data_IF_239376959177
#
_entry.id   IF_239376959177
#
_cell.length_a   1.000
_cell.length_b   1.000
_cell.length_c   1.000
_cell.angle_alpha   90.00
_cell.angle_beta   90.00
_cell.angle_gamma   90.00
#
_symmetry.space_group_name_H-M   'P 1'
#
loop_
_entity.id
_entity.type
_entity.pdbx_description
1 polymer ?
#
# COMPACT_ATOMS: atom_id res chain seq x y z
N UNK A 1 -24.98 -3.50 -20.72
CA UNK A 1 -24.07 -2.71 -19.65
C UNK A 1 -25.18 -1.62 -19.45
N UNK A 2 -25.35 -1.04 -18.38
CA UNK A 2 -26.31 0.28 -18.17
C UNK A 2 -25.74 1.66 -18.10
N UNK A 3 -26.42 2.63 -18.93
CA UNK A 3 -25.39 3.78 -18.96
C UNK A 3 -25.67 4.81 -17.56
N UNK A 4 -25.08 5.45 -16.56
CA UNK A 4 -25.72 6.26 -15.50
C UNK A 4 -25.55 7.71 -15.58
N UNK A 5 -27.27 8.37 -15.99
CA UNK A 5 -26.96 9.89 -16.50
C UNK A 5 -25.98 10.39 -15.13
N UNK A 6 -25.06 11.82 -15.94
CA UNK A 6 -24.15 12.65 -14.55
C UNK A 6 -25.34 13.48 -13.79
N UNK A 7 -26.52 14.13 -14.52
CA UNK A 7 -27.15 15.03 -13.92
C UNK A 7 -27.77 14.24 -12.86
N UNK A 8 -29.10 13.03 -13.09
CA UNK A 8 -29.67 12.49 -12.58
C UNK A 8 -30.01 11.13 -11.56
N UNK A 9 -28.50 10.73 -11.94
CA UNK A 9 -28.00 9.36 -11.44
C UNK A 9 -29.15 8.21 -11.73
N UNK A 10 -29.90 8.64 -12.87
CA UNK A 10 -31.09 7.27 -13.30
C UNK A 10 -30.33 6.72 -14.34
N UNK A 11 -30.71 5.14 -14.03
CA UNK A 11 -29.98 4.04 -14.80
C UNK A 11 -31.08 4.24 -16.38
N UNK A 12 -30.18 3.84 -17.66
CA UNK A 12 -30.52 3.62 -18.60
C UNK A 12 -30.18 2.76 -19.71
N UNK A 13 -30.45 2.61 -20.88
CA UNK A 13 -30.05 1.67 -21.64
C UNK A 13 -28.63 2.04 -22.23
N UNK A 14 -27.87 0.52 -22.60
CA UNK A 14 -26.51 1.39 -23.31
C UNK A 14 -25.98 1.91 -24.27
N UNK A 15 -27.28 2.20 -25.09
CA UNK A 15 -27.31 2.68 -26.48
C UNK A 15 -28.51 3.92 -26.24
N UNK A 16 -29.01 4.10 -24.90
CA UNK A 16 -29.73 5.34 -24.69
C UNK A 16 -29.13 6.50 -25.34
N UNK A 17 -29.17 7.10 -26.47
CA UNK A 17 -28.72 8.76 -26.31
C UNK A 17 -29.05 9.75 -25.57
N UNK A 18 -30.19 9.27 -25.27
CA UNK A 18 -30.58 10.45 -23.96
C UNK A 18 -31.05 9.99 -22.44
N UNK A 19 -31.17 10.32 -21.66
CA UNK A 19 -31.44 10.19 -20.57
C UNK A 19 -33.02 9.98 -20.32
N UNK A 20 -34.09 8.99 -19.90
CA UNK A 20 -35.15 8.68 -19.95
C UNK A 20 -35.91 9.33 -18.75
N UNK A 21 -34.61 10.50 -17.69
CA UNK A 21 -35.43 10.97 -16.42
C UNK A 21 -35.62 12.43 -16.53
N UNK A 22 -34.23 13.07 -16.85
CA UNK A 22 -34.19 14.39 -17.41
C UNK A 22 -33.87 14.61 -18.76
N UNK A 23 -33.94 13.97 -19.71
CA UNK A 23 -33.54 14.43 -21.28
C UNK A 23 -31.87 14.74 -21.55
N UNK A 24 -31.13 14.61 -20.52
CA UNK A 24 -29.45 14.64 -20.70
C UNK A 24 -29.02 13.85 -21.79
N UNK A 25 -28.54 14.69 -23.09
CA UNK A 25 -27.62 14.17 -24.01
C UNK A 25 -26.62 13.17 -23.78
N UNK A 26 -26.25 12.18 -24.07
CA UNK A 26 -24.74 11.49 -23.72
C UNK A 26 -24.12 11.67 -25.00
N UNK A 27 -22.92 12.08 -24.94
CA UNK A 27 -21.85 12.76 -25.54
C UNK A 27 -21.30 11.12 -26.08
N UNK A 28 -20.72 11.21 -27.52
CA UNK A 28 -19.69 9.81 -27.00
C UNK A 28 -18.22 9.30 -26.48
N UNK A 29 -18.13 10.67 -25.82
CA UNK A 29 -16.86 10.29 -24.94
C UNK A 29 -17.08 9.77 -23.20
N UNK A 30 -18.52 10.44 -23.19
CA UNK A 30 -19.27 9.65 -21.84
C UNK A 30 -19.28 8.13 -21.50
N UNK A 31 -19.10 7.32 -22.27
CA UNK A 31 -19.19 5.77 -22.32
C UNK A 31 -18.53 5.17 -21.75
N UNK A 32 -17.33 5.74 -20.82
CA UNK A 32 -16.39 5.32 -20.00
C UNK A 32 -15.67 5.14 -18.59
N UNK A 33 -17.32 6.13 -18.03
CA UNK A 33 -16.38 6.39 -16.64
C UNK A 33 -17.38 5.77 -15.49
N UNK A 34 -18.11 4.67 -15.80
CA UNK A 34 -18.37 3.37 -14.46
C UNK A 34 -17.73 2.80 -13.74
N UNK A 35 -16.49 2.66 -14.35
CA UNK A 35 -15.72 2.06 -14.17
C UNK A 35 -13.97 1.99 -13.33
N UNK A 36 -13.68 3.33 -13.28
CA UNK A 36 -12.46 3.80 -12.68
C UNK A 36 -12.83 4.67 -10.67
N UNK A 37 -13.54 4.09 -10.25
CA UNK A 37 -14.16 4.18 -8.68
C UNK A 37 -13.71 2.71 -8.12
N UNK A 38 -12.50 2.20 -8.41
CA UNK A 38 -11.53 1.69 -7.43
C UNK A 38 -11.67 2.13 -6.08
N UNK A 39 -12.63 2.54 -5.55
CA UNK A 39 -13.07 2.66 -4.23
C UNK A 39 -11.69 2.02 -3.51
N UNK A 40 -10.53 1.70 -3.37
CA UNK A 40 -9.64 1.23 -2.16
C UNK A 40 -10.27 2.38 -0.64
N UNK A 41 -10.87 1.53 -0.30
CA UNK A 41 -11.46 1.94 1.04
C UNK A 41 -10.04 1.53 1.86
N UNK A 42 -8.77 1.99 1.70
CA UNK A 42 -7.62 1.93 2.29
C UNK A 42 -8.26 1.98 3.76
N UNK A 43 -8.44 0.85 4.55
CA UNK A 43 -8.63 0.39 5.98
C UNK A 43 -7.82 1.24 6.67
N UNK A 44 -7.68 2.72 7.39
CA UNK A 44 -6.72 4.07 7.53
C UNK A 44 -6.19 3.36 9.12
N UNK A 45 -6.47 2.60 9.73
CA UNK A 45 -6.12 1.70 10.87
C UNK A 45 -4.86 0.70 10.53
N UNK A 46 -5.11 -0.26 9.91
CA UNK A 46 -4.31 -1.46 9.38
C UNK A 46 -3.11 -0.79 8.94
N UNK A 47 -2.93 0.35 8.00
CA UNK A 47 -2.02 0.95 7.38
C UNK A 47 -1.20 1.65 8.42
N UNK A 48 -1.58 2.00 9.59
CA UNK A 48 -1.11 3.13 10.60
C UNK A 48 0.71 2.29 11.37
N UNK A 49 0.02 0.87 11.77
CA UNK A 49 0.15 0.27 12.60
C UNK A 49 1.58 -0.36 12.31
N UNK A 50 1.37 -0.72 10.84
CA UNK A 50 2.68 -1.52 10.33
C UNK A 50 4.04 0.00 9.88
N UNK A 51 3.29 0.85 9.41
CA UNK A 51 4.16 2.08 9.44
C UNK A 51 4.95 2.06 10.81
N UNK A 52 4.26 2.11 11.67
CA UNK A 52 4.91 2.73 12.97
C UNK A 52 5.74 1.42 13.18
N UNK A 53 5.43 0.23 13.13
CA UNK A 53 6.47 -0.57 13.37
C UNK A 53 7.73 -0.60 12.68
N UNK A 54 7.44 -0.32 11.05
CA UNK A 54 8.36 -0.64 10.52
C UNK A 54 9.64 0.88 10.74
N UNK A 55 9.32 1.83 11.18
CA UNK A 55 9.90 3.03 11.71
C UNK A 55 10.72 2.65 13.11
N UNK A 56 9.75 1.91 14.17
CA UNK A 56 10.71 1.62 15.35
C UNK A 56 12.00 0.60 15.26
N UNK A 57 11.41 -0.46 13.98
CA UNK A 57 12.69 -1.29 13.81
C UNK A 57 14.10 -0.30 12.84
N UNK A 58 13.44 0.51 11.59
CA UNK A 58 14.53 1.22 11.67
C UNK A 58 15.36 2.29 12.48
N UNK A 59 14.48 2.54 13.48
CA UNK A 59 15.22 3.64 14.50
C UNK A 59 15.78 2.63 15.29
N UNK A 60 15.69 1.45 15.57
CA UNK A 60 16.33 0.87 16.75
C UNK A 60 17.85 0.14 15.79
N UNK A 61 17.71 -0.47 14.52
CA UNK A 61 18.64 -0.94 14.10
C UNK A 61 20.04 0.54 13.77
N UNK A 62 19.33 1.54 13.18
CA UNK A 62 20.43 2.71 13.11
C UNK A 62 20.90 2.85 14.60
N UNK A 63 20.35 2.83 15.75
CA UNK A 63 20.78 3.35 16.54
C UNK A 63 22.34 1.90 17.19
N UNK A 64 21.71 0.56 16.93
CA UNK A 64 22.50 -0.54 17.26
C UNK A 64 23.69 -0.49 16.61
N UNK A 65 23.33 -0.04 15.08
CA UNK A 65 24.60 0.19 14.07
C UNK A 65 25.92 1.20 14.62
N UNK A 66 25.50 1.78 15.62
CA UNK A 66 25.90 3.36 16.25
C UNK A 66 27.22 2.48 17.31
N UNK A 67 25.83 2.12 17.97
CA UNK A 67 26.72 1.07 19.58
C UNK A 67 27.64 0.28 19.04
N UNK A 68 27.43 -1.02 18.30
CA UNK A 68 27.82 -1.45 17.69
C UNK A 68 29.26 -1.36 16.73
N UNK A 69 29.37 -0.06 16.45
CA UNK A 69 30.31 0.62 15.25
C UNK A 69 31.41 1.03 16.79
N UNK A 70 30.82 1.06 17.89
CA UNK A 70 31.76 1.99 19.09
C UNK A 70 32.35 0.80 19.82
N UNK A 71 31.14 -0.49 20.18
CA UNK A 71 31.92 -1.76 21.15
C UNK A 71 32.69 -2.53 20.30
N UNK A 72 32.52 -2.40 19.33
CA UNK A 72 33.53 -3.33 18.56
C UNK A 72 34.57 -2.77 17.44
N UNK A 73 35.39 -2.01 18.19
CA UNK A 73 36.27 -1.60 17.50
C UNK A 73 37.61 -2.47 16.48
N UNK A 74 37.78 -2.03 15.02
CA UNK A 74 38.44 -2.54 14.75
C UNK A 74 40.01 -2.22 15.08
N UNK A 75 40.69 -3.28 15.38
CA UNK A 75 41.87 -3.46 15.76
C UNK A 75 42.83 -3.27 14.32
N UNK A 76 43.02 -2.16 14.64
CA UNK A 76 44.31 -1.81 13.53
C UNK A 76 45.46 -2.47 14.24
N UNK A 77 45.96 -3.49 13.48
CA UNK A 77 47.14 -4.06 14.07
C UNK A 77 48.49 -3.04 13.40
N UNK A 78 49.32 -2.89 14.16
CA UNK A 78 50.74 -2.57 13.62
C UNK A 78 51.32 -0.86 14.38
N UNK A 79 50.32 0.03 14.99
CA UNK A 79 51.00 0.84 15.92
C UNK A 79 50.56 0.68 17.39
N UNK A 80 51.86 1.48 18.15
CA UNK A 80 51.57 1.32 19.90
C UNK A 80 51.01 2.32 20.32
N UNK A 81 50.25 3.14 19.18
CA UNK A 81 49.40 4.26 19.43
C UNK A 81 47.98 3.44 19.23
N UNK A 82 47.62 2.19 19.67
CA UNK A 82 46.07 2.26 19.25
C UNK A 82 45.04 3.19 19.89
N UNK A 83 44.43 3.92 19.11
CA UNK A 83 43.00 4.50 19.13
C UNK A 83 42.31 4.05 18.67
N UNK A 84 41.35 3.89 19.83
CA UNK A 84 40.17 2.94 18.91
C UNK A 84 39.47 3.67 17.79
N UNK A 85 39.64 3.13 17.16
CA UNK A 85 38.82 3.91 15.66
C UNK A 85 37.47 2.69 15.82
N UNK A 86 36.62 3.47 15.22
CA UNK A 86 35.18 3.49 15.29
C UNK A 86 34.97 2.29 13.81
N UNK A 87 34.38 1.36 14.07
CA UNK A 87 33.79 0.33 13.23
C UNK A 87 32.73 0.49 12.22
N UNK A 88 33.08 1.36 11.01
CA UNK A 88 32.44 2.09 10.04
C UNK A 88 31.89 0.39 9.15
N UNK A 89 32.52 -0.23 9.17
CA UNK A 89 32.06 -1.34 8.62
C UNK A 89 31.17 -2.59 9.27
N UNK A 90 30.98 -2.84 10.36
CA UNK A 90 30.25 -3.27 11.28
C UNK A 90 28.97 -2.04 11.26
N UNK A 91 29.00 -1.17 11.22
CA UNK A 91 27.81 -0.07 11.66
C UNK A 91 27.23 -0.35 10.13
N UNK A 92 27.43 -0.28 9.06
CA UNK A 92 26.85 -0.66 7.80
C UNK A 92 26.30 -1.71 7.42
N UNK A 93 27.23 -2.81 7.96
CA UNK A 93 26.36 -3.98 7.98
C UNK A 93 25.19 -4.35 8.66
N UNK A 94 24.71 -3.64 10.12
CA UNK A 94 23.75 -3.47 10.86
C UNK A 94 22.51 -2.67 10.26
N UNK A 95 23.17 -1.61 9.89
CA UNK A 95 22.02 -0.88 8.64
C UNK A 95 21.83 -1.16 7.63
N UNK A 96 22.02 -2.36 6.55
CA UNK A 96 21.80 -2.96 5.47
C UNK A 96 20.81 -3.97 5.79
N UNK A 97 21.51 -4.81 6.96
CA UNK A 97 20.03 -6.10 7.88
C UNK A 97 19.25 -5.24 8.19
N UNK A 98 18.96 -3.99 9.12
CA UNK A 98 17.80 -3.67 9.64
C UNK A 98 16.79 -3.21 8.14
N UNK A 99 17.21 -2.26 7.34
CA UNK A 99 16.57 -2.17 5.88
C UNK A 99 16.14 -3.33 5.54
N UNK A 100 17.02 -4.52 5.27
CA UNK A 100 16.30 -5.79 4.50
C UNK A 100 15.30 -6.32 5.63
N UNK A 101 15.33 -5.94 6.76
CA UNK A 101 13.80 -6.67 7.48
C UNK A 101 13.02 -6.09 7.77
N UNK A 102 12.87 -4.43 7.82
CA UNK A 102 12.08 -3.40 7.39
C UNK A 102 11.27 -3.74 5.89
N UNK A 103 11.88 -4.01 4.51
CA UNK A 103 11.32 -4.22 3.55
C UNK A 103 10.81 -5.69 3.41
N UNK A 104 11.00 -6.21 4.50
CA UNK A 104 10.30 -7.65 3.87
C UNK A 104 9.06 -7.28 5.49
N UNK A 105 9.31 -7.23 5.93
CA UNK A 105 7.93 -6.85 6.70
C UNK A 105 6.55 -5.78 6.14
N UNK A 106 7.32 -4.54 5.48
CA UNK A 106 6.75 -4.10 4.38
C UNK A 106 5.95 -4.92 3.43
N UNK A 107 6.53 -5.49 2.61
CA UNK A 107 6.16 -6.62 1.52
C UNK A 107 4.83 -7.60 2.10
N UNK A 108 5.19 -7.93 3.43
CA UNK A 108 4.08 -8.88 4.21
C UNK A 108 2.66 -8.33 4.50
N UNK A 109 3.12 -6.98 5.01
CA UNK A 109 1.90 -5.96 5.07
C UNK A 109 1.19 -5.76 3.96
N UNK A 110 1.41 -5.10 3.08
CA UNK A 110 1.19 -5.19 1.40
C UNK A 110 0.58 -6.62 1.07
N UNK A 111 1.00 -7.78 1.26
CA UNK A 111 0.15 -8.70 1.31
C UNK A 111 -0.64 -9.02 2.08
N UNK A 112 -1.02 -8.90 3.32
CA UNK A 112 -1.68 -9.33 4.44
C UNK A 112 -2.98 -8.27 3.94
N UNK A 113 -2.55 -6.75 3.43
CA UNK A 113 -3.79 -5.89 2.55
C UNK A 113 -4.44 -6.15 1.40
N UNK A 114 -4.22 -7.05 0.61
CA UNK A 114 -4.36 -7.42 -0.11
C UNK A 114 -5.34 -8.43 -0.04
N UNK A 115 -5.01 -9.07 0.83
CA UNK A 115 -6.44 -10.49 1.43
C UNK A 115 -7.12 -9.68 2.01
N UNK A 116 -7.02 -9.50 3.15
CA UNK A 116 -8.31 -8.41 3.48
C UNK A 116 -9.28 -7.71 2.44
N UNK A 117 -8.78 -7.21 1.57
CA UNK A 117 -9.61 -6.47 0.12
C UNK A 117 -10.98 -7.39 -0.87
N UNK A 118 -10.11 -8.58 -0.59
CA UNK A 118 -10.74 -9.63 -1.58
C UNK A 118 -11.83 -10.06 -0.99
N UNK A 119 -12.22 -10.68 0.41
CA UNK A 119 -13.63 -10.99 0.98
C UNK A 119 -14.55 -9.86 0.25
N UNK A 120 -14.33 -8.43 0.28
CA UNK A 120 -15.29 -7.24 0.30
C UNK A 120 -15.54 -7.55 -1.24
N UNK A 121 -14.58 -7.70 -2.31
CA UNK A 121 -14.64 -7.80 -3.22
C UNK A 121 -15.90 -8.57 -3.76
N UNK A 122 -15.66 -9.92 -3.17
CA UNK A 122 -16.46 -10.81 -3.51
C UNK A 122 -17.70 -10.57 -2.64
N UNK A 123 -18.21 -10.33 -1.71
CA UNK A 123 -19.27 -9.90 -1.17
C UNK A 123 -20.44 -9.01 -2.21
N UNK A 124 -19.78 -7.64 -2.92
CA UNK A 124 -19.74 -7.05 -3.82
C UNK A 124 -20.46 -7.40 -5.00
N UNK A 125 -19.59 -8.14 -5.57
CA UNK A 125 -19.82 -9.08 -6.92
C UNK A 125 -20.95 -9.83 -6.40
N UNK A 126 -21.09 -10.70 -5.53
CA UNK A 126 -22.28 -11.16 -5.13
C UNK A 126 -23.33 -10.31 -5.26
N UNK A 127 -23.48 -9.34 -4.45
CA UNK A 127 -24.56 -8.74 -4.40
C UNK A 127 -25.08 -8.15 -5.87
N UNK A 128 -23.89 -7.63 -6.37
CA UNK A 128 -24.60 -6.96 -7.92
C UNK A 128 -25.49 -8.40 -8.63
N UNK A 129 -24.79 -9.52 -8.50
CA UNK A 129 -24.92 -10.79 -9.26
C UNK A 129 -26.53 -10.84 -8.77
N UNK A 130 -26.93 -10.72 -7.78
CA UNK A 130 -29.00 -11.00 -7.05
C UNK A 130 -29.05 -9.87 -7.27
N UNK A 131 -28.73 -8.74 -7.52
CA UNK A 131 -29.33 -7.47 -8.00
C UNK A 131 -29.91 -7.47 -9.59
N UNK A 132 -28.90 -8.05 -10.46
CA UNK A 132 -28.91 -8.17 -11.41
C UNK A 132 -29.78 -9.12 -12.24
N UNK A 133 -30.42 -10.17 -11.30
CA UNK A 133 -31.41 -11.97 -11.09
C UNK A 133 -30.57 -12.72 -12.28
N UNK A 134 -29.08 -12.71 -11.70
CA UNK A 134 -28.46 -13.70 -12.09
C UNK A 134 -27.84 -14.73 -11.33
N UNK A 135 -28.69 -14.88 -10.52
CA UNK A 135 -29.01 -15.94 -9.16
C UNK A 135 -29.83 -15.75 -8.77
#
# INVERSE_FOLDING_TARGET
MMKVCPKCKAANGENAPKCIRCGYEFTKDETYQAHSDQIYIDNPKSSRVFRIITIIIAAIGFIDGIILGKVLPVRASLSETASTQFNVPVMISVWIVAACVAVEIWAVACHLRNQENQPDLLMRISKKLTENGKL
#
